data_IF_781268105919
#
_entry.id   IF_781268105919
#
_cell.length_a   1.000
_cell.length_b   1.000
_cell.length_c   1.000
_cell.angle_alpha   90.00
_cell.angle_beta   90.00
_cell.angle_gamma   90.00
#
_symmetry.space_group_name_H-M   'P 1'
#
loop_
_entity.id
_entity.type
_entity.pdbx_description
1 polymer ?
#
# COMPACT_ATOMS: atom_id res chain seq x y z
N UNK A 1 14.14 -5.46 -6.60
CA UNK A 1 13.52 -4.97 -5.69
C UNK A 1 12.30 -5.45 -5.04
N UNK A 2 11.82 -5.40 -4.36
CA UNK A 2 10.47 -6.50 -3.33
C UNK A 2 9.28 -5.93 -4.43
N UNK A 3 8.34 -6.87 -4.68
CA UNK A 3 6.78 -6.44 -5.19
C UNK A 3 6.21 -6.13 -4.15
N UNK A 4 5.03 -5.56 -3.91
CA UNK A 4 4.17 -5.51 -2.80
C UNK A 4 3.51 -6.93 -2.62
N UNK A 5 3.55 -8.02 -2.89
CA UNK A 5 3.24 -9.67 -2.69
C UNK A 5 4.20 -9.84 -2.12
N UNK A 6 5.08 -9.73 -2.37
CA UNK A 6 6.66 -10.46 -1.68
C UNK A 6 6.79 -9.92 -0.30
N UNK A 7 6.89 -8.98 -0.37
CA UNK A 7 6.41 -8.07 0.83
C UNK A 7 5.78 -8.73 1.77
N UNK A 8 4.41 -8.41 1.45
CA UNK A 8 3.56 -9.32 2.25
C UNK A 8 3.83 -10.99 3.08
N UNK A 9 4.23 -11.65 1.68
CA UNK A 9 4.76 -13.10 1.81
C UNK A 9 5.88 -13.03 3.05
N UNK A 10 6.97 -12.17 2.91
CA UNK A 10 8.26 -12.21 4.14
C UNK A 10 7.37 -11.80 4.98
N UNK A 11 7.01 -10.94 5.85
CA UNK A 11 6.63 -10.31 6.88
C UNK A 11 5.48 -11.61 7.34
N UNK A 12 4.08 -11.97 6.37
CA UNK A 12 3.60 -13.17 7.17
C UNK A 12 4.10 -14.85 7.72
N UNK A 13 5.36 -14.78 6.90
CA UNK A 13 6.64 -15.71 7.53
C UNK A 13 7.11 -15.55 8.76
N UNK A 14 7.25 -14.15 8.39
CA UNK A 14 8.40 -13.87 9.79
C UNK A 14 7.66 -13.65 10.73
N UNK A 15 6.02 -13.32 10.86
CA UNK A 15 5.23 -13.71 11.78
C UNK A 15 5.06 -15.63 12.23
N UNK A 16 5.14 -16.25 11.50
CA UNK A 16 5.04 -17.74 11.48
C UNK A 16 3.59 -18.25 11.28
N UNK A 17 3.09 -17.14 10.01
CA UNK A 17 1.64 -17.65 9.76
C UNK A 17 1.69 -18.36 8.53
N UNK A 18 0.49 -19.03 8.45
CA UNK A 18 0.47 -19.84 7.11
C UNK A 18 -0.70 -19.07 6.02
N UNK A 19 -0.84 -18.91 5.05
CA UNK A 19 -2.04 -18.45 4.03
C UNK A 19 -3.41 -18.15 4.50
N UNK A 20 -3.73 -19.34 5.14
CA UNK A 20 -5.00 -19.35 5.85
C UNK A 20 -5.00 -18.62 7.01
N UNK A 21 -4.31 -18.51 7.92
CA UNK A 21 -4.51 -17.64 9.18
C UNK A 21 -4.31 -15.71 8.81
N UNK A 22 -2.94 -15.78 7.77
CA UNK A 22 -3.23 -14.28 7.23
C UNK A 22 -4.13 -14.17 6.98
N UNK A 23 -4.98 -14.58 5.23
CA UNK A 23 -6.18 -14.26 4.96
C UNK A 23 -7.31 -14.32 5.77
N UNK A 24 -7.71 -15.61 6.71
CA UNK A 24 -9.17 -14.84 8.16
C UNK A 24 -8.60 -14.03 8.35
N UNK A 25 -7.61 -13.15 8.96
CA UNK A 25 -7.31 -11.99 9.59
C UNK A 25 -7.30 -10.78 8.59
N UNK A 26 -7.25 -11.08 7.11
CA UNK A 26 -7.89 -9.42 6.43
C UNK A 26 -8.74 -9.85 5.82
N UNK A 27 -9.76 -10.94 5.79
CA UNK A 27 -10.78 -10.92 5.52
C UNK A 27 -10.86 -11.49 3.92
N UNK A 28 -9.71 -12.29 3.66
CA UNK A 28 -9.97 -12.55 2.43
C UNK A 28 -10.21 -14.58 2.46
N UNK A 29 -9.93 -15.50 1.89
CA UNK A 29 -9.71 -16.73 1.46
C UNK A 29 -8.31 -16.95 0.83
N UNK A 30 -7.78 -18.25 1.44
CA UNK A 30 -6.63 -18.50 1.10
C UNK A 30 -6.05 -18.51 -0.05
N UNK A 31 -7.09 -18.52 -1.34
CA UNK A 31 -6.83 -18.56 -2.83
C UNK A 31 -6.71 -17.04 -2.98
N UNK A 32 -7.38 -16.57 -2.45
CA UNK A 32 -7.17 -14.97 -2.68
C UNK A 32 -6.00 -14.35 -2.37
N UNK A 33 -5.64 -14.43 -0.55
CA UNK A 33 -3.92 -13.96 -0.49
C UNK A 33 -2.95 -14.66 -1.17
N UNK A 34 -2.97 -16.06 -1.12
CA UNK A 34 -2.06 -16.53 -2.35
C UNK A 34 -2.33 -15.77 -3.59
N UNK A 35 -2.99 -15.29 -4.15
CA UNK A 35 -2.64 -14.64 -5.44
C UNK A 35 -2.62 -13.04 -5.36
N UNK A 36 -2.72 -12.58 -4.45
CA UNK A 36 -2.29 -11.23 -4.21
C UNK A 36 -0.20 -11.15 -3.44
N UNK A 37 -0.03 -12.20 -2.88
CA UNK A 37 1.59 -12.82 -2.81
C UNK A 37 2.04 -12.74 -3.99
N UNK A 38 1.65 -13.41 -5.01
CA UNK A 38 1.98 -13.69 -6.22
C UNK A 38 2.07 -12.26 -7.38
N UNK A 39 1.28 -11.43 -7.23
CA UNK A 39 0.97 -10.09 -7.88
C UNK A 39 -0.14 -10.81 -8.83
N UNK A 40 -0.47 -11.86 -8.46
CA UNK A 40 -2.03 -12.07 -9.62
C UNK A 40 -3.48 -11.59 -9.65
N UNK A 41 -3.52 -10.74 -7.97
CA UNK A 41 -4.28 -10.46 -7.68
C UNK A 41 -4.12 -9.08 -6.69
N UNK A 42 -4.79 -7.77 -7.36
CA UNK A 42 -4.29 -6.82 -6.25
C UNK A 42 -5.12 -6.61 -5.00
N UNK A 43 -4.77 -6.55 -4.02
CA UNK A 43 -5.17 -6.54 -2.70
C UNK A 43 -6.28 -4.85 -2.67
N UNK A 44 -7.52 -4.67 -1.99
CA UNK A 44 -8.31 -3.71 -2.10
C UNK A 44 -7.70 -2.27 -0.77
N UNK A 45 -7.77 -1.40 -1.10
CA UNK A 45 -7.04 -0.42 -0.15
C UNK A 45 -7.66 -0.44 1.43
N UNK A 46 -8.77 -0.92 1.53
CA UNK A 46 -9.78 -1.05 2.48
C UNK A 46 -9.04 -2.19 3.44
N UNK A 47 -8.52 -3.02 2.46
CA UNK A 47 -7.32 -3.67 3.49
C UNK A 47 -6.31 -4.02 4.31
N UNK A 48 -6.15 -2.85 3.91
CA UNK A 48 -4.74 -2.18 4.38
C UNK A 48 -4.61 -1.82 5.89
N UNK A 49 -5.18 -1.81 6.40
CA UNK A 49 -5.67 -1.70 8.21
C UNK A 49 -4.97 -3.18 8.64
N UNK A 50 -6.12 -4.03 7.71
CA UNK A 50 -6.56 -4.82 8.14
C UNK A 50 -5.26 -6.31 8.43
N UNK A 51 -4.62 -5.93 7.41
CA UNK A 51 -2.91 -6.58 6.93
C UNK A 51 -2.03 -5.68 7.89
N UNK A 52 -2.15 -4.16 8.29
CA UNK A 52 -0.95 -4.41 8.91
C UNK A 52 -1.59 -4.26 9.99
N UNK A 53 -2.52 -4.50 10.93
CA UNK A 53 -2.85 -5.23 12.16
C UNK A 53 -2.77 -6.66 12.30
N UNK A 54 -2.67 -7.39 11.33
CA UNK A 54 -2.58 -8.88 11.51
C UNK A 54 -0.95 -9.05 11.08
N UNK A 55 -0.63 -8.46 10.32
CA UNK A 55 1.35 -8.28 10.54
C UNK A 55 1.73 -7.76 11.47
N UNK A 56 1.36 -6.80 12.63
CA UNK A 56 1.57 -6.05 13.70
C UNK A 56 3.24 -5.35 13.29
N UNK A 57 2.59 -4.34 12.22
CA UNK A 57 3.64 -3.36 11.87
C UNK A 57 2.43 -2.36 11.45
N UNK A 58 3.12 -1.02 11.37
CA UNK A 58 2.51 0.07 11.06
C UNK A 58 1.66 -0.02 9.85
N UNK A 59 0.77 1.09 10.03
CA UNK A 59 0.00 1.18 8.61
C UNK A 59 0.81 1.98 7.46
N UNK A 60 1.45 2.98 8.15
CA UNK A 60 2.48 3.81 6.81
C UNK A 60 2.99 2.99 6.40
N UNK A 61 3.62 2.09 7.02
CA UNK A 61 4.61 0.98 6.28
C UNK A 61 4.49 0.43 4.96
N UNK A 62 2.78 -0.56 5.71
CA UNK A 62 2.20 -1.11 4.49
C UNK A 62 1.71 0.09 3.27
N UNK A 63 1.30 0.85 3.60
CA UNK A 63 0.50 2.55 2.71
C UNK A 63 1.83 2.83 2.02
N UNK A 64 2.84 3.13 2.42
CA UNK A 64 4.12 3.29 1.67
C UNK A 64 4.25 1.96 0.27
N UNK A 65 4.57 0.51 0.79
CA UNK A 65 4.45 -0.20 -0.48
C UNK A 65 4.20 -0.38 -1.33
N UNK A 66 2.56 -0.20 -0.47
CA UNK A 66 1.10 -0.48 -1.72
C UNK A 66 1.23 0.77 -2.58
N UNK A 67 1.08 2.10 -2.11
CA UNK A 67 1.44 3.34 -3.01
C UNK A 67 2.56 3.08 -4.04
N UNK A 68 3.45 2.59 -3.64
CA UNK A 68 4.82 2.83 -4.58
C UNK A 68 5.00 1.92 -5.30
N UNK A 69 4.23 0.96 -5.31
CA UNK A 69 3.88 -0.13 -6.41
C UNK A 69 3.03 0.25 -7.19
N UNK A 70 1.66 1.16 -6.84
CA UNK A 70 0.71 1.37 -7.33
C UNK A 70 1.10 2.56 -8.70
N UNK A 71 1.91 3.56 -7.67
CA UNK A 71 2.89 5.01 -8.63
C UNK A 71 3.77 4.35 -9.80
N UNK A 72 4.30 3.31 -9.43
CA UNK A 72 5.20 2.64 -10.50
C UNK A 72 4.50 1.67 -11.42
N UNK A 73 4.12 1.27 -11.54
CA UNK A 73 2.50 0.62 -11.85
C UNK A 73 1.64 1.24 -13.22
N UNK A 74 1.07 2.48 -12.45
CA UNK A 74 0.63 4.01 -13.40
C UNK A 74 1.77 4.29 -14.31
N UNK A 75 2.51 4.94 -13.54
CA UNK A 75 4.29 5.49 -14.28
C UNK A 75 4.36 4.55 -15.49
N UNK A 76 4.87 3.32 -15.21
CA UNK A 76 5.07 2.42 -16.81
C UNK A 76 3.82 2.08 -17.87
N UNK A 77 2.44 2.42 -16.98
CA UNK A 77 1.07 2.23 -17.83
C UNK A 77 0.79 3.42 -18.63
N UNK A 78 1.43 4.24 -18.07
CA UNK A 78 0.61 5.84 -18.99
C UNK A 78 1.91 6.15 -19.69
N UNK A 79 2.85 6.23 -19.55
CA UNK A 79 4.25 6.29 -20.25
C UNK A 79 4.83 7.58 -19.88
N UNK A 80 4.60 8.00 -18.20
CA UNK A 80 4.92 9.41 -17.91
C UNK A 80 6.49 9.93 -17.93
N UNK A 81 6.47 10.84 -18.26
CA UNK A 81 8.13 11.50 -18.37
C UNK A 81 8.16 11.26 -17.06
N UNK A 82 9.93 11.41 -16.73
CA UNK A 82 10.23 11.50 -15.16
C UNK A 82 9.85 12.42 -14.15
N UNK A 83 9.65 13.76 -15.16
CA UNK A 83 9.09 15.17 -14.30
C UNK A 83 8.03 15.06 -13.98
N UNK A 84 7.10 13.78 -13.99
CA UNK A 84 5.99 13.55 -13.23
C UNK A 84 6.05 13.44 -11.67
N UNK A 85 7.54 12.42 -11.12
CA UNK A 85 7.71 13.01 -9.65
C UNK A 85 8.13 13.71 -9.15
N UNK A 86 8.77 14.80 -9.87
CA UNK A 86 8.89 16.52 -9.51
C UNK A 86 7.51 17.00 -8.99
N UNK A 87 6.55 17.21 -10.21
CA UNK A 87 5.46 17.89 -10.29
C UNK A 87 4.27 17.16 -8.84
N UNK A 88 4.27 15.70 -9.13
CA UNK A 88 3.61 14.96 -8.03
C UNK A 88 4.12 15.81 -6.86
N UNK A 89 5.21 15.65 -6.15
CA UNK A 89 5.89 16.04 -5.04
C UNK A 89 5.99 17.70 -4.79
N UNK A 90 5.82 18.51 -5.19
CA UNK A 90 5.55 19.82 -5.68
C UNK A 90 4.00 19.85 -5.05
N UNK A 91 2.90 19.27 -6.05
CA UNK A 91 1.46 19.34 -5.57
C UNK A 91 1.29 18.46 -4.10
N UNK A 92 2.39 17.57 -4.01
CA UNK A 92 1.69 16.97 -2.46
C UNK A 92 1.70 18.03 -1.43
N UNK A 93 2.72 18.82 -1.87
CA UNK A 93 3.43 20.08 -0.62
C UNK A 93 2.40 21.48 -0.60
N UNK A 94 1.92 21.12 -1.65
CA UNK A 94 1.05 22.51 -1.89
C UNK A 94 -0.06 21.68 -1.29
N UNK A 95 -1.35 20.87 -1.44
CA UNK A 95 -2.69 20.47 -1.09
C UNK A 95 -2.15 20.10 0.36
N UNK A 96 -0.91 19.51 1.13
CA UNK A 96 -0.78 19.65 2.80
C UNK A 96 -0.93 21.44 3.15
N UNK A 97 -0.30 22.38 2.47
CA UNK A 97 -0.18 23.51 2.51
C UNK A 97 -1.51 24.48 2.68
N UNK A 98 -2.32 23.83 2.18
CA UNK A 98 -3.83 24.59 1.57
C UNK A 98 -4.94 23.51 2.87
N UNK A 99 -4.51 22.67 3.47
CA UNK A 99 -4.87 21.62 4.24
C UNK A 99 -4.66 22.29 5.71
N UNK A 100 -3.52 22.41 5.76
CA UNK A 100 -3.04 22.98 7.39
C UNK A 100 -3.60 24.64 7.49
N UNK A 101 -3.99 25.37 6.27
CA UNK A 101 -4.37 26.59 6.42
C UNK A 101 -5.82 26.62 6.58
N UNK A 102 -6.54 25.68 6.22
CA UNK A 102 -7.99 25.55 6.24
C UNK A 102 -8.27 25.05 7.44
N UNK A 103 -7.32 24.23 8.23
CA UNK A 103 -8.09 24.20 9.65
C UNK A 103 -7.52 24.89 10.23
N UNK A 104 -6.71 26.37 10.11
CA UNK A 104 -6.57 27.06 11.21
C UNK A 104 -7.39 28.36 11.01
N UNK A 105 -8.30 28.19 10.04
CA UNK A 105 -9.56 29.17 9.70
C UNK A 105 -11.05 29.44 10.66
N UNK A 106 -10.85 27.35 10.98
CA UNK A 106 -11.84 27.29 11.39
C UNK A 106 -11.47 27.24 12.84
N UNK A 107 -11.53 28.32 13.94
CA UNK A 107 -11.43 28.46 15.48
C UNK A 107 -11.59 30.15 15.55
#
# INVERSE_FOLDING_TARGET
MESFGDYIRRLRTEKGLNQTELAAKVGLDSGGLSKVENGKKELKENKLQLLAKALKIDVADIKKQYFSEKFAEDYFKYKCPDSVFQLAEEKAKYYKSIKTKQGSLNL
#
